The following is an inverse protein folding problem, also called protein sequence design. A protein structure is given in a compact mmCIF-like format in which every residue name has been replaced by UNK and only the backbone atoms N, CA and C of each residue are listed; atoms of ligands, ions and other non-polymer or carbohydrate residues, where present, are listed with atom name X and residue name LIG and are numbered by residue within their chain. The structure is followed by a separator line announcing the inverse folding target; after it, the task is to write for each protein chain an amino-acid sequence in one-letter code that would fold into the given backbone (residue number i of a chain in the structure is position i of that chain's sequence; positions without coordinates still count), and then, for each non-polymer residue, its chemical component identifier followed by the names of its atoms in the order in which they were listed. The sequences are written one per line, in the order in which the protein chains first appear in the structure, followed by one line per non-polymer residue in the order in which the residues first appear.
data_IF_005627376367
#
_entry.id   IF_005627376367
#
_cell.length_a   1.000
_cell.length_b   1.000
_cell.length_c   1.000
_cell.angle_alpha   90.00
_cell.angle_beta   90.00
_cell.angle_gamma   90.00
#
_symmetry.space_group_name_H-M   'P 1'
#
loop_
_entity.id
_entity.type
_entity.pdbx_description
1 polymer ?
#
# COMPACT_ATOMS: atom_id res chain seq x y z
N UNK A 1 29.06 -56.55 11.82
CA UNK A 1 27.82 -56.08 12.10
C UNK A 1 27.25 -54.53 11.93
N UNK A 2 28.70 -53.66 12.91
CA UNK A 2 28.90 -52.35 13.20
C UNK A 2 29.18 -51.20 11.90
N UNK A 3 29.63 -51.72 10.83
CA UNK A 3 30.00 -51.22 9.62
C UNK A 3 28.51 -51.20 8.59
N UNK A 4 27.89 -52.43 8.87
CA UNK A 4 26.67 -52.33 8.45
C UNK A 4 25.60 -51.60 8.83
N UNK A 5 25.41 -51.10 9.72
CA UNK A 5 24.75 -50.25 10.22
C UNK A 5 24.97 -48.92 10.17
N UNK A 6 26.08 -47.99 9.91
CA UNK A 6 26.59 -46.71 9.26
C UNK A 6 26.42 -46.75 8.17
N UNK A 7 26.98 -47.97 7.20
CA UNK A 7 26.48 -47.78 5.81
C UNK A 7 24.86 -46.95 5.51
N UNK A 8 23.87 -48.06 6.16
CA UNK A 8 23.00 -47.48 5.91
C UNK A 8 21.94 -46.36 6.83
N UNK A 9 22.86 -45.51 7.75
CA UNK A 9 22.55 -44.65 8.07
C UNK A 9 23.01 -43.66 7.18
N UNK A 10 23.92 -43.40 6.40
CA UNK A 10 24.63 -42.74 5.62
C UNK A 10 23.73 -42.75 4.38
N UNK A 11 22.92 -43.69 3.69
CA UNK A 11 22.12 -43.80 2.65
C UNK A 11 21.07 -43.32 3.40
N UNK A 12 20.12 -42.99 3.90
CA UNK A 12 19.48 -42.61 4.80
C UNK A 12 19.45 -41.07 4.80
N UNK A 13 20.50 -40.41 5.66
CA UNK A 13 20.64 -39.31 5.63
C UNK A 13 21.14 -38.46 3.80
N UNK A 14 21.73 -39.20 2.73
CA UNK A 14 21.52 -38.88 1.68
C UNK A 14 20.18 -38.70 1.00
N UNK A 15 19.31 -39.56 1.27
CA UNK A 15 18.49 -39.68 0.22
C UNK A 15 17.26 -38.24 1.45
N UNK A 16 17.58 -38.39 2.53
CA UNK A 16 16.55 -37.33 2.91
C UNK A 16 16.71 -35.98 2.32
N UNK A 17 18.34 -35.44 2.34
CA UNK A 17 19.06 -34.32 2.10
C UNK A 17 18.63 -34.32 0.31
N UNK A 18 18.52 -35.14 -0.43
CA UNK A 18 18.22 -35.27 -1.62
C UNK A 18 17.07 -34.48 -1.58
N UNK A 19 15.92 -35.13 -0.92
CA UNK A 19 14.35 -34.64 -0.50
C UNK A 19 13.96 -33.39 -0.53
N UNK A 20 14.75 -32.71 0.38
CA UNK A 20 14.69 -31.51 0.57
C UNK A 20 15.67 -30.61 -0.42
N UNK A 21 16.45 -31.01 -1.11
CA UNK A 21 17.02 -29.66 -1.87
C UNK A 21 15.86 -29.47 -3.59
N UNK A 22 15.31 -30.94 -3.32
CA UNK A 22 14.31 -30.62 -4.89
C UNK A 22 13.33 -30.12 -4.39
N UNK A 23 12.69 -30.04 -3.11
CA UNK A 23 11.12 -29.01 -2.44
C UNK A 23 11.25 -27.54 -2.21
N UNK A 24 12.24 -26.56 -3.28
CA UNK A 24 12.28 -25.29 -3.45
C UNK A 24 11.68 -25.19 -4.86
N UNK A 25 10.02 -25.02 -4.67
CA UNK A 25 9.39 -24.89 -5.74
C UNK A 25 8.46 -23.76 -5.68
N UNK A 26 8.43 -22.74 -6.24
CA UNK A 26 7.25 -22.14 -6.51
C UNK A 26 7.03 -20.82 -5.33
N UNK A 27 8.27 -19.36 -5.47
CA UNK A 27 8.06 -18.36 -5.29
C UNK A 27 6.89 -18.19 -6.37
N UNK A 28 5.39 -17.23 -5.80
CA UNK A 28 4.68 -17.44 -5.97
C UNK A 28 4.58 -16.18 -7.23
N UNK A 29 3.97 -16.06 -8.65
CA UNK A 29 3.49 -15.06 -9.28
C UNK A 29 2.65 -13.96 -8.06
N UNK A 30 3.68 -13.37 -7.75
CA UNK A 30 3.15 -12.37 -7.35
C UNK A 30 1.78 -11.63 -8.40
N UNK A 31 0.73 -11.50 -7.83
CA UNK A 31 -0.33 -10.73 -8.15
C UNK A 31 -0.87 -9.39 -7.76
N UNK A 32 0.66 -8.97 -6.73
CA UNK A 32 0.47 -7.86 -6.34
C UNK A 32 0.70 -6.79 -8.19
N UNK A 33 -0.44 -5.96 -8.11
CA UNK A 33 -0.01 -4.79 -8.85
C UNK A 33 1.38 -4.10 -8.99
N UNK A 34 2.23 -3.73 -9.60
CA UNK A 34 3.22 -3.42 -9.54
C UNK A 34 3.10 -2.02 -8.62
N UNK A 35 4.21 -2.40 -7.55
CA UNK A 35 3.73 -1.32 -6.29
C UNK A 35 4.18 0.51 -7.04
N UNK A 36 3.53 1.04 -6.80
CA UNK A 36 3.85 2.52 -7.60
C UNK A 36 5.58 2.99 -7.37
N UNK A 37 5.94 3.11 -8.12
CA UNK A 37 7.61 3.63 -7.53
C UNK A 37 7.55 4.29 -6.17
N UNK A 38 8.07 3.80 -5.26
CA UNK A 38 8.01 5.14 -4.14
C UNK A 38 9.27 5.70 -4.37
N UNK A 39 8.69 7.08 -4.43
CA UNK A 39 9.74 8.07 -4.52
C UNK A 39 9.99 8.58 -3.50
N UNK A 40 10.92 8.17 -2.91
CA UNK A 40 12.00 8.51 -1.88
C UNK A 40 11.86 10.41 -2.33
N UNK A 41 11.01 11.26 -1.20
CA UNK A 41 11.11 12.76 -1.44
C UNK A 41 10.30 13.44 -1.91
N UNK A 42 8.70 13.22 -2.42
CA UNK A 42 8.06 13.12 -2.84
C UNK A 42 6.63 13.45 -1.84
N UNK A 43 6.61 13.55 -0.10
CA UNK A 43 5.06 13.77 0.66
C UNK A 43 3.90 14.14 -0.22
N UNK A 44 2.96 13.58 0.10
CA UNK A 44 1.66 13.82 -0.93
C UNK A 44 1.27 14.86 -0.28
N UNK A 45 0.78 15.77 -1.29
CA UNK A 45 1.25 17.49 -0.93
C UNK A 45 -0.35 18.59 -0.98
N UNK A 46 -1.46 17.50 -0.81
CA UNK A 46 -2.67 18.15 -0.99
C UNK A 46 -2.76 18.75 0.44
N UNK A 47 -4.00 19.31 0.90
CA UNK A 47 -4.42 20.14 1.81
C UNK A 47 -5.81 19.45 2.52
N UNK A 48 -6.23 19.44 3.52
CA UNK A 48 -7.13 18.84 4.82
C UNK A 48 -7.74 20.17 5.00
N UNK A 49 -9.28 20.18 5.02
CA UNK A 49 -9.73 21.55 5.14
C UNK A 49 -9.79 21.64 6.92
N UNK A 50 -9.98 20.21 6.74
CA UNK A 50 -10.84 19.69 8.04
C UNK A 50 -12.26 20.08 9.06
N UNK A 51 -12.93 20.47 7.93
CA UNK A 51 -14.40 20.51 7.92
C UNK A 51 -15.04 19.68 8.81
N UNK A 52 -16.29 20.03 9.62
CA UNK A 52 -17.05 19.15 10.34
C UNK A 52 -17.48 18.48 8.83
N UNK A 53 -17.96 16.82 10.02
CA UNK A 53 -18.12 15.75 9.05
C UNK A 53 -18.66 14.78 9.94
N UNK A 54 -19.68 13.45 9.92
CA UNK A 54 -20.24 12.39 10.24
C UNK A 54 -20.17 11.38 9.73
N UNK A 55 -19.35 11.77 8.56
CA UNK A 55 -19.70 9.75 7.60
C UNK A 55 -18.66 10.58 6.18
N UNK A 56 -17.93 9.58 5.72
CA UNK A 56 -17.04 10.06 4.68
C UNK A 56 -17.42 10.20 3.79
N UNK A 57 -18.57 10.15 3.43
CA UNK A 57 -19.10 10.64 2.12
C UNK A 57 -19.86 12.39 2.59
N UNK A 58 -19.58 12.51 3.45
CA UNK A 58 -19.38 14.06 3.80
C UNK A 58 -18.17 14.91 3.23
N UNK A 59 -17.50 13.96 3.04
CA UNK A 59 -15.74 14.51 3.08
C UNK A 59 -15.68 14.31 0.73
N UNK A 60 -15.17 15.60 0.58
CA UNK A 60 -15.20 15.48 -1.05
C UNK A 60 -13.99 16.33 -1.23
N UNK A 61 -13.26 15.43 -2.21
CA UNK A 61 -12.16 16.03 -3.38
C UNK A 61 -12.65 17.31 -4.09
N UNK A 62 -11.78 18.83 -4.00
CA UNK A 62 -12.21 19.74 -4.16
C UNK A 62 -11.02 20.64 -4.77
N UNK A 63 -10.99 21.73 -5.38
CA UNK A 63 -9.80 22.30 -5.97
C UNK A 63 -9.97 21.77 -7.78
N UNK A 64 -9.32 22.47 -8.77
CA UNK A 64 -9.26 22.36 -9.62
C UNK A 64 -8.25 20.79 -10.34
N UNK A 65 -7.35 20.66 -8.74
CA UNK A 65 -7.04 19.55 -9.25
C UNK A 65 -7.19 18.47 -8.34
N UNK A 66 -8.10 18.29 -7.85
CA UNK A 66 -8.51 17.73 -6.73
C UNK A 66 -7.88 17.28 -5.29
N UNK A 67 -6.78 18.60 -5.19
CA UNK A 67 -6.13 18.51 -4.38
C UNK A 67 -6.46 18.60 -2.78
N UNK A 68 -7.64 19.21 -2.64
CA UNK A 68 -8.29 19.55 -1.51
C UNK A 68 -9.06 18.92 -0.88
N UNK A 69 -9.01 17.98 0.17
CA UNK A 69 -9.79 17.10 1.28
C UNK A 69 -11.19 18.42 2.07
N UNK A 70 -11.93 18.74 1.66
CA UNK A 70 -12.97 19.53 2.44
C UNK A 70 -14.39 19.16 2.48
N UNK A 71 -15.18 19.28 3.40
CA UNK A 71 -16.88 19.09 4.01
C UNK A 71 -17.76 19.57 2.76
N UNK A 72 -18.65 18.76 2.27
CA UNK A 72 -19.73 19.17 1.80
C UNK A 72 -20.63 20.69 2.49
N UNK A 73 -19.86 20.70 3.84
CA UNK A 73 -21.38 21.61 4.52
C UNK A 73 -20.04 23.52 4.33
N UNK A 74 -18.72 22.86 3.43
CA UNK A 74 -18.32 24.08 3.79
C UNK A 74 -18.18 24.88 1.91
N UNK A 75 -17.96 25.91 2.03
CA UNK A 75 -18.07 26.39 0.35
C UNK A 75 -17.23 25.64 -0.37
N UNK A 76 -17.15 26.06 -1.67
CA UNK A 76 -16.05 25.62 -2.64
C UNK A 76 -14.89 25.86 -2.55
N UNK A 77 -13.68 25.48 -2.97
CA UNK A 77 -12.25 26.02 -2.70
C UNK A 77 -12.03 26.73 -3.86
N UNK A 78 -11.78 27.48 -4.45
CA UNK A 78 -10.93 27.56 -6.05
C UNK A 78 -9.56 27.88 -6.00
N UNK A 79 -9.04 26.99 -6.23
CA UNK A 79 -7.87 26.77 -6.57
C UNK A 79 -6.96 26.77 -7.78
N UNK A 80 -5.78 27.14 -8.38
CA UNK A 80 -5.54 27.05 -9.36
C UNK A 80 -5.20 25.98 -10.03
N UNK A 81 -5.74 25.58 -11.85
CA UNK A 81 -5.93 23.95 -11.95
C UNK A 81 -4.21 24.05 -12.91
N UNK A 82 -3.57 24.02 -12.14
CA UNK A 82 -2.01 23.74 -12.26
C UNK A 82 -1.67 22.21 -11.28
N UNK A 83 -1.32 21.08 -12.23
CA UNK A 83 -1.43 19.85 -11.52
C UNK A 83 0.39 19.53 -11.15
N UNK A 84 -0.03 18.82 -9.63
CA UNK A 84 1.65 18.40 -9.64
C UNK A 84 1.37 16.80 -8.89
N UNK A 85 2.46 16.40 -9.42
CA UNK A 85 2.33 14.67 -9.09
C UNK A 85 2.31 14.53 -7.33
N UNK A 86 2.14 15.10 -6.78
CA UNK A 86 2.23 15.01 -5.43
C UNK A 86 0.82 15.30 -4.92
N UNK A 87 -0.41 15.51 -5.90
CA UNK A 87 -1.80 15.67 -5.90
C UNK A 87 -2.45 14.54 -6.13
N UNK A 88 -1.72 13.66 -6.84
CA UNK A 88 -2.48 12.13 -6.77
C UNK A 88 -2.62 11.70 -5.53
N UNK A 89 -3.68 11.64 -4.63
CA UNK A 89 -3.66 10.82 -3.29
C UNK A 89 -3.70 9.23 -3.79
N UNK A 90 -4.26 9.04 -4.71
CA UNK A 90 -4.07 7.48 -5.15
C UNK A 90 -2.95 6.90 -4.70
N UNK A 91 -1.56 7.51 -5.37
CA UNK A 91 0.15 7.05 -5.00
C UNK A 91 0.55 6.64 -3.93
N UNK A 92 -0.60 7.60 -2.98
CA UNK A 92 -0.31 7.51 -1.95
C UNK A 92 -1.19 6.54 -0.83
N UNK A 93 -2.22 6.38 -1.59
CA UNK A 93 -3.05 4.98 -0.66
C UNK A 93 -4.14 6.36 0.55
N UNK A 94 -4.40 6.96 -0.30
CA UNK A 94 -5.22 8.42 0.48
C UNK A 94 -6.17 8.56 -0.11
N UNK A 95 -7.39 8.38 0.98
CA UNK A 95 -8.43 9.02 -0.03
C UNK A 95 -9.42 10.35 1.30
N UNK A 96 -10.07 11.14 0.70
CA UNK A 96 -10.50 12.11 1.65
C UNK A 96 -12.08 11.66 2.51
N UNK A 97 -11.65 11.43 3.65
CA UNK A 97 -12.69 10.68 4.18
C UNK A 97 -12.68 11.46 5.69
N UNK A 98 -13.62 10.99 6.48
CA UNK A 98 -14.42 11.70 8.09
C UNK A 98 -13.78 11.23 8.97
N UNK A 99 -12.31 11.73 9.50
CA UNK A 99 -11.59 11.03 10.62
C UNK A 99 -11.90 12.09 11.75
N UNK A 100 -12.43 11.76 13.08
CA UNK A 100 -12.49 12.18 14.09
C UNK A 100 -12.98 13.24 14.12
N UNK A 101 -14.71 13.72 12.63
CA UNK A 101 -15.38 14.38 12.86
C UNK A 101 -15.01 15.50 12.14
N UNK A 102 -14.01 15.42 10.87
CA UNK A 102 -13.13 16.34 10.38
C UNK A 102 -12.73 15.85 9.27
N UNK A 103 -13.08 16.09 8.09
CA UNK A 103 -12.82 16.01 6.76
C UNK A 103 -11.07 16.14 6.33
N UNK A 104 -10.46 14.55 6.49
CA UNK A 104 -8.65 14.60 5.91
C UNK A 104 -8.38 13.71 5.13
N UNK A 105 -6.91 13.71 4.37
CA UNK A 105 -6.53 12.82 3.66
C UNK A 105 -6.24 11.49 4.54
N UNK A 106 -6.85 10.66 4.47
CA UNK A 106 -6.00 9.38 5.55
C UNK A 106 -6.42 7.65 4.58
#
# INVERSE_FOLDING_TARGET
MKNLFLILLISIFAAFTLIFYTNTESDLISTKPPEPPFIEGNEFCGISTYGKCSRDYDCIKDGCSQQVCRSIYEKEIITTCEWRECYDASRYGLECKCINNACQWA
#
